data_IF_617606314461
#
_entry.id   IF_617606314461
#
_cell.length_a   1.000
_cell.length_b   1.000
_cell.length_c   1.000
_cell.angle_alpha   90.00
_cell.angle_beta   90.00
_cell.angle_gamma   90.00
#
_symmetry.space_group_name_H-M   'P 1'
#
loop_
_entity.id
_entity.type
_entity.pdbx_description
1 polymer ?
#
# COMPACT_ATOMS: atom_id res chain seq x y z
N UNK A 1 5.41 8.80 -3.54
CA UNK A 1 4.89 8.29 -2.02
C UNK A 1 5.59 9.65 -1.25
N UNK A 2 5.17 11.06 -1.19
CA UNK A 2 5.86 12.31 -0.43
C UNK A 2 5.56 11.69 0.69
N UNK A 3 4.49 11.53 1.62
CA UNK A 3 4.36 11.69 2.97
C UNK A 3 5.08 10.38 3.49
N UNK A 4 5.28 9.65 3.20
CA UNK A 4 5.43 7.70 3.64
C UNK A 4 6.58 8.47 4.76
N UNK A 5 7.64 8.66 4.50
CA UNK A 5 8.71 9.15 5.39
C UNK A 5 8.25 9.85 6.82
N UNK A 6 7.20 10.86 6.35
CA UNK A 6 6.45 11.12 7.57
C UNK A 6 5.73 10.40 8.71
N UNK A 7 4.82 9.62 7.86
CA UNK A 7 3.97 8.80 8.08
C UNK A 7 4.88 7.91 9.10
N UNK A 8 5.90 7.49 8.81
CA UNK A 8 6.88 6.21 9.08
C UNK A 8 7.59 7.31 10.71
N UNK A 9 7.65 8.07 10.60
CA UNK A 9 8.33 8.62 11.97
C UNK A 9 7.07 8.84 13.27
N UNK A 10 5.45 9.43 12.43
CA UNK A 10 5.19 8.82 13.77
C UNK A 10 4.02 7.65 13.92
N UNK A 11 4.39 6.65 12.78
CA UNK A 11 4.65 5.38 13.26
C UNK A 11 5.07 5.19 14.72
N UNK A 12 6.47 5.39 14.47
CA UNK A 12 7.59 4.68 14.95
C UNK A 12 7.57 4.95 16.69
N UNK A 13 6.89 6.20 16.79
CA UNK A 13 6.92 6.87 17.84
C UNK A 13 5.89 6.43 18.91
N UNK A 14 4.86 5.53 17.82
CA UNK A 14 3.34 5.76 18.64
C UNK A 14 3.78 4.33 19.30
N UNK A 15 4.45 3.23 18.10
CA UNK A 15 4.76 1.74 18.06
C UNK A 15 5.50 1.92 19.49
N UNK A 16 6.73 3.01 19.78
CA UNK A 16 7.30 2.59 20.55
C UNK A 16 6.84 2.61 22.37
N UNK A 17 5.50 3.67 22.10
CA UNK A 17 4.70 4.29 23.51
C UNK A 17 3.54 3.04 24.17
N UNK A 18 3.51 1.92 22.76
CA UNK A 18 2.48 0.80 23.07
C UNK A 18 3.35 -0.57 23.17
N UNK A 19 4.59 -0.37 22.85
CA UNK A 19 5.36 -1.98 23.75
C UNK A 19 6.08 -1.78 24.97
N UNK A 20 5.82 -0.16 25.22
CA UNK A 20 6.65 0.19 26.47
C UNK A 20 5.35 0.20 27.18
N UNK A 21 4.01 0.12 27.43
CA UNK A 21 2.83 0.07 27.73
C UNK A 21 2.62 -1.74 28.03
N UNK A 22 3.09 -2.34 26.87
CA UNK A 22 2.65 -3.53 26.88
C UNK A 22 3.86 -4.23 28.02
N UNK A 23 5.01 -3.97 27.68
CA UNK A 23 6.07 -4.53 28.90
C UNK A 23 5.90 -3.88 30.20
N UNK A 24 4.91 -2.71 30.54
CA UNK A 24 4.69 -2.58 32.02
C UNK A 24 3.45 -3.08 32.35
N UNK A 25 2.28 -3.46 31.59
CA UNK A 25 1.73 -4.56 31.90
C UNK A 25 2.15 -6.30 32.01
N UNK A 26 2.91 -6.29 31.57
CA UNK A 26 3.56 -7.50 31.33
C UNK A 26 4.31 -7.71 32.85
N UNK A 27 4.86 -6.90 33.29
CA UNK A 27 6.23 -6.62 34.31
C UNK A 27 4.74 -7.30 35.70
N UNK A 28 4.21 -6.36 35.25
CA UNK A 28 2.51 -6.31 36.83
C UNK A 28 1.80 -7.61 36.51
N UNK A 29 1.79 -8.68 35.52
CA UNK A 29 1.08 -9.44 35.28
C UNK A 29 -0.77 -8.88 35.33
N UNK A 30 -0.42 -8.03 34.65
CA UNK A 30 -2.32 -6.90 34.45
C UNK A 30 -2.44 -7.78 33.27
N UNK A 31 -3.17 -8.71 32.95
CA UNK A 31 -3.65 -9.09 31.42
C UNK A 31 -4.49 -8.64 30.77
N UNK A 32 -5.36 -8.27 31.64
CA UNK A 32 -6.72 -6.89 31.04
C UNK A 32 -6.13 -5.62 30.45
N UNK A 33 -4.95 -5.04 31.33
CA UNK A 33 -4.29 -4.30 30.45
C UNK A 33 -3.70 -4.29 29.27
N UNK A 34 -2.69 -6.05 29.10
CA UNK A 34 -2.04 -6.63 28.18
C UNK A 34 -3.21 -6.40 26.98
N UNK A 35 -4.71 -7.02 26.87
CA UNK A 35 -5.41 -7.09 25.83
C UNK A 35 -5.86 -5.63 25.34
N UNK A 36 -5.99 -4.68 26.37
CA UNK A 36 -5.92 -3.59 26.35
C UNK A 36 -5.44 -2.66 24.69
N UNK A 37 -3.63 -2.92 25.47
CA UNK A 37 -2.67 -2.14 24.64
C UNK A 37 -2.46 -3.27 23.25
N UNK A 38 -2.56 -4.45 23.54
CA UNK A 38 -2.74 -5.60 22.27
C UNK A 38 -4.18 -5.02 20.97
N UNK A 39 -5.25 -4.68 21.49
CA UNK A 39 -6.36 -3.94 20.72
C UNK A 39 -5.80 -2.60 20.15
N UNK A 40 -5.24 -1.94 21.08
CA UNK A 40 -5.08 -0.25 20.96
C UNK A 40 -3.63 -0.47 19.42
N UNK A 41 -3.12 -1.47 19.46
CA UNK A 41 -1.86 -1.56 18.33
C UNK A 41 -2.39 -2.28 17.27
N UNK A 42 -3.19 -3.46 17.05
CA UNK A 42 -4.28 -3.81 16.03
C UNK A 42 -5.41 -2.35 14.93
N UNK A 43 -5.92 -1.85 16.00
CA UNK A 43 -6.25 -0.49 15.16
C UNK A 43 -5.47 0.44 14.90
N UNK A 44 -4.32 0.72 15.41
CA UNK A 44 -2.59 1.49 14.96
C UNK A 44 -2.17 0.83 14.28
N UNK A 45 -1.71 0.17 13.74
CA UNK A 45 -1.24 -0.18 12.77
C UNK A 45 -2.20 -0.97 11.77
N UNK A 46 -3.12 -1.09 11.82
CA UNK A 46 -4.61 -1.07 10.81
C UNK A 46 -4.59 0.80 10.08
N UNK A 47 -4.60 1.46 10.81
CA UNK A 47 -5.13 3.07 10.19
C UNK A 47 -3.35 3.03 9.59
N UNK A 48 -2.79 2.29 9.83
CA UNK A 48 -0.90 3.46 9.41
C UNK A 48 -0.69 2.77 8.05
N UNK A 49 -1.63 1.36 8.03
CA UNK A 49 -1.47 0.84 6.63
C UNK A 49 -2.24 1.20 6.21
N UNK A 50 -3.53 1.40 6.08
CA UNK A 50 -4.38 2.35 4.91
C UNK A 50 -3.59 3.66 4.71
N UNK A 51 -3.03 4.42 5.74
CA UNK A 51 -2.08 5.52 5.16
C UNK A 51 -1.44 5.41 4.30
N UNK A 52 -0.18 4.58 4.77
CA UNK A 52 0.65 4.61 3.65
C UNK A 52 0.59 3.58 2.68
N UNK A 53 -0.85 2.64 2.47
CA UNK A 53 -1.08 1.98 0.76
C UNK A 53 -1.50 3.53 0.33
N UNK A 54 -2.06 4.08 1.01
CA UNK A 54 -2.68 5.51 0.41
C UNK A 54 -1.34 6.03 -0.82
N UNK A 55 -0.63 6.51 -0.04
CA UNK A 55 0.21 6.78 -0.48
C UNK A 55 1.55 5.69 -2.39
N UNK A 56 1.55 4.27 -1.83
CA UNK A 56 1.62 3.65 -2.99
C UNK A 56 0.36 3.71 -4.05
N UNK A 57 -1.00 3.55 -3.67
CA UNK A 57 -1.95 4.34 -4.69
C UNK A 57 -1.91 5.07 -5.33
N UNK A 58 -1.51 6.21 -4.80
CA UNK A 58 -1.39 7.19 -5.68
C UNK A 58 0.17 7.50 -6.22
N UNK A 59 0.47 6.55 -6.26
CA UNK A 59 2.38 6.72 -7.03
C UNK A 59 2.06 5.67 -8.23
N UNK A 60 0.94 4.64 -8.10
CA UNK A 60 0.41 3.38 -9.05
C UNK A 60 -0.05 4.45 -9.97
N UNK A 61 -1.42 4.91 -9.43
CA UNK A 61 -1.83 5.65 -10.17
C UNK A 61 -1.45 6.53 -10.83
N UNK A 62 -0.24 7.60 -10.44
CA UNK A 62 0.37 9.26 -11.49
C UNK A 62 1.57 7.97 -12.07
N UNK A 63 1.68 6.96 -12.31
CA UNK A 63 2.85 6.04 -13.68
C UNK A 63 1.58 5.59 -14.16
N UNK A 64 0.38 5.23 -13.76
CA UNK A 64 -0.48 4.62 -14.96
C UNK A 64 -0.76 5.66 -15.32
N UNK A 65 -1.29 6.85 -15.10
CA UNK A 65 -1.90 7.99 -16.02
C UNK A 65 -0.25 8.43 -17.06
N UNK A 66 0.78 8.45 -16.85
CA UNK A 66 1.76 8.34 -17.14
C UNK A 66 2.21 7.10 -18.41
N UNK A 67 1.97 6.28 -18.02
CA UNK A 67 1.75 5.32 -19.13
C UNK A 67 0.97 5.32 -19.92
N UNK A 68 -0.17 5.67 -19.91
CA UNK A 68 -1.27 5.76 -21.18
C UNK A 68 -1.14 6.99 -21.87
N UNK A 69 -0.70 8.43 -21.56
CA UNK A 69 -0.22 9.30 -21.93
C UNK A 69 0.92 9.24 -22.95
N UNK A 70 1.66 8.42 -22.69
CA UNK A 70 3.13 7.99 -23.70
C UNK A 70 2.78 6.50 -24.42
N UNK A 71 2.01 6.04 -24.21
CA UNK A 71 1.49 5.24 -25.39
C UNK A 71 0.33 5.78 -26.58
N UNK A 72 -0.40 6.51 -25.88
CA UNK A 72 -0.82 7.80 -26.76
C UNK A 72 -0.43 8.80 -27.67
N UNK A 73 0.78 9.35 -27.18
CA UNK A 73 1.81 9.83 -27.70
C UNK A 73 2.87 9.17 -29.09
N UNK A 74 2.12 8.27 -29.18
CA UNK A 74 3.01 7.41 -30.13
C UNK A 74 2.49 7.62 -31.73
N UNK A 75 3.47 8.21 -32.73
CA UNK A 75 3.00 8.32 -34.13
C UNK A 75 2.49 7.15 -34.88
N UNK A 76 2.62 6.23 -34.73
CA UNK A 76 1.91 5.40 -35.12
C UNK A 76 0.63 4.93 -35.09
N UNK A 77 -0.37 4.71 -35.65
CA UNK A 77 -2.20 4.43 -35.35
C UNK A 77 -2.07 3.58 -34.47
N UNK A 78 -1.45 2.37 -35.15
CA UNK A 78 -1.89 1.07 -34.26
C UNK A 78 -1.17 1.15 -33.11
N UNK A 79 -0.30 1.52 -32.56
CA UNK A 79 -0.02 1.82 -31.51
C UNK A 79 -0.60 2.54 -30.60
N UNK A 80 -1.10 3.35 -30.59
CA UNK A 80 -1.95 4.23 -29.93
C UNK A 80 -3.47 4.19 -29.97
N UNK A 81 -3.96 3.39 -31.20
CA UNK A 81 -5.56 2.98 -31.10
C UNK A 81 -6.22 2.35 -29.72
N UNK A 82 -5.79 1.81 -29.57
CA UNK A 82 -6.40 1.08 -28.44
C UNK A 82 -6.15 1.89 -27.10
N UNK A 83 -5.25 2.83 -27.00
CA UNK A 83 -5.36 4.06 -25.62
C UNK A 83 -6.10 5.29 -25.60
N UNK A 84 -6.12 5.51 -27.42
CA UNK A 84 -6.98 6.76 -27.48
C UNK A 84 -8.37 6.63 -27.21
N UNK A 85 -8.70 5.55 -26.46
CA UNK A 85 -10.42 4.82 -25.69
C UNK A 85 -9.83 5.14 -24.49
N UNK A 86 -9.05 5.18 -23.97
CA UNK A 86 -9.03 5.94 -22.41
C UNK A 86 -8.21 7.16 -22.13
N UNK A 87 -9.53 8.21 -21.15
CA UNK A 87 -8.88 9.15 -20.41
C UNK A 87 -7.86 8.76 -19.58
N UNK A 88 -6.43 9.45 -19.60
CA UNK A 88 -5.36 9.52 -19.22
C UNK A 88 -5.68 9.99 -17.57
N UNK A 89 -6.41 11.22 -17.60
CA UNK A 89 -6.88 11.61 -16.13
C UNK A 89 -7.88 10.58 -15.63
N UNK A 90 -8.71 10.24 -16.36
CA UNK A 90 -10.06 9.50 -15.47
C UNK A 90 -10.55 8.14 -16.22
N UNK A 91 -8.71 7.57 -15.85
CA UNK A 91 -8.66 6.26 -16.69
C UNK A 91 -9.72 5.16 -15.76
N UNK A 92 -11.12 4.81 -15.64
CA UNK A 92 -12.19 3.68 -15.55
C UNK A 92 -11.75 2.50 -15.17
N UNK A 93 -10.20 2.28 -14.89
CA UNK A 93 -9.78 0.92 -14.81
C UNK A 93 -9.96 0.31 -13.32
N UNK A 94 -9.82 -1.01 -13.12
CA UNK A 94 -9.75 -0.89 -11.69
C UNK A 94 -8.82 -0.99 -11.30
N UNK A 95 -8.38 -1.14 -9.87
CA UNK A 95 -6.79 -1.45 -9.66
C UNK A 95 -6.07 -2.11 -9.86
N UNK A 96 -6.38 -2.91 -9.67
CA UNK A 96 -5.81 -4.25 -10.85
C UNK A 96 -5.14 -4.16 -11.97
N UNK A 97 -5.92 -3.41 -12.91
CA UNK A 97 -6.03 -3.16 -14.03
C UNK A 97 -4.49 -2.25 -14.16
N UNK A 98 -4.85 -1.29 -13.66
CA UNK A 98 -3.89 -0.21 -13.42
C UNK A 98 -2.53 -0.38 -12.82
N UNK A 99 -1.91 -1.28 -11.74
CA UNK A 99 -1.57 -1.65 -10.98
C UNK A 99 -0.83 -2.69 -11.93
N UNK A 100 -1.09 -3.43 -13.04
CA UNK A 100 -1.01 -4.39 -14.07
C UNK A 100 0.10 -3.67 -15.41
N UNK A 101 -0.31 -2.44 -15.32
CA UNK A 101 -0.14 -1.40 -16.62
C UNK A 101 1.28 -1.17 -16.19
N UNK A 102 1.56 -0.89 -15.03
CA UNK A 102 3.01 0.04 -14.50
C UNK A 102 3.72 -1.41 -13.77
N UNK A 103 3.40 -2.25 -13.03
CA UNK A 103 4.20 -3.38 -12.54
C UNK A 103 4.01 -4.66 -13.87
N UNK A 104 4.96 -5.60 -13.84
CA UNK A 104 5.16 -6.43 -15.07
C UNK A 104 4.66 -7.34 -13.99
N UNK A 105 2.76 -8.46 -14.60
CA UNK A 105 2.78 -9.28 -14.23
C UNK A 105 3.04 -10.59 -14.34
N UNK A 106 3.87 -10.86 -15.28
CA UNK A 106 4.45 -12.25 -15.63
C UNK A 106 6.00 -11.93 -15.73
N UNK A 107 6.60 -10.66 -14.66
CA UNK A 107 7.74 -10.93 -14.63
C UNK A 107 8.14 -11.91 -13.35
N UNK A 108 8.76 -13.17 -13.31
CA UNK A 108 9.14 -14.22 -12.59
C UNK A 108 9.96 -13.97 -11.76
N UNK A 109 11.50 -12.67 -11.94
CA UNK A 109 12.32 -12.34 -11.06
C UNK A 109 11.78 -11.39 -9.89
N UNK A 110 10.50 -10.78 -10.40
CA UNK A 110 9.67 -10.00 -9.06
C UNK A 110 8.31 -10.75 -9.05
N UNK A 111 8.29 -10.54 -7.49
CA UNK A 111 7.11 -10.32 -7.15
C UNK A 111 6.29 -8.81 -7.09
N UNK A 112 6.46 -8.10 -7.16
CA UNK A 112 5.78 -6.55 -7.10
C UNK A 112 4.47 -6.78 -7.52
N UNK A 113 3.89 -7.05 -8.65
CA UNK A 113 2.54 -6.76 -8.65
C UNK A 113 1.72 -7.91 -7.19
N UNK A 114 2.17 -8.90 -7.43
CA UNK A 114 1.49 -9.71 -6.64
C UNK A 114 1.57 -9.57 -5.26
N UNK A 115 2.95 -8.60 -4.93
CA UNK A 115 2.52 -8.15 -2.69
C UNK A 115 1.31 -6.97 -3.26
N UNK A 116 1.44 -6.01 -4.05
CA UNK A 116 0.63 -5.18 -4.78
C UNK A 116 -0.71 -5.60 -4.43
N UNK A 117 -1.26 -6.14 -5.04
CA UNK A 117 -2.77 -7.27 -5.62
C UNK A 117 -2.69 -7.61 -3.95
N UNK A 118 -1.96 -8.32 -2.83
CA UNK A 118 -1.85 -9.05 -1.43
C UNK A 118 -2.52 -7.40 -0.94
N UNK A 119 -1.75 -6.82 -0.71
CA UNK A 119 -2.23 -5.31 -0.37
C UNK A 119 -3.24 -4.69 -0.25
N UNK A 120 -3.57 -4.83 -1.49
CA UNK A 120 -4.70 -3.90 -1.93
C UNK A 120 -6.18 -5.02 -1.37
N UNK A 121 -5.72 -6.18 -1.46
CA UNK A 121 -6.64 -7.39 -0.89
C UNK A 121 -6.75 -6.86 0.96
N UNK A 122 -5.58 -7.03 1.51
CA UNK A 122 -5.57 -6.81 2.70
C UNK A 122 -6.01 -4.88 3.37
N UNK A 123 -6.46 -3.81 2.07
CA UNK A 123 -6.56 -3.04 2.63
C UNK A 123 -8.02 -2.80 2.05
N UNK A 124 -8.62 -3.88 1.65
CA UNK A 124 -9.77 -4.00 1.29
C UNK A 124 -10.57 -4.20 2.25
N UNK A 125 -10.32 -5.71 2.92
CA UNK A 125 -10.53 -5.79 4.46
C UNK A 125 -10.43 -5.27 5.19
N UNK A 126 -9.77 -4.72 5.62
CA UNK A 126 -9.89 -3.10 6.67
C UNK A 126 -10.76 -2.09 6.45
N UNK A 127 -11.30 -2.06 5.04
CA UNK A 127 -12.06 -0.73 4.63
C UNK A 127 -13.40 -0.96 4.98
N UNK A 128 -13.66 -2.64 4.50
CA UNK A 128 -14.79 -3.08 4.70
C UNK A 128 -15.55 -3.76 5.99
N UNK A 129 -14.84 -3.53 7.28
CA UNK A 129 -14.87 -3.80 8.74
C UNK A 129 -14.72 -5.86 8.90
N UNK A 130 -13.85 -6.02 7.78
CA UNK A 130 -13.28 -7.47 8.44
C UNK A 130 -12.65 -7.11 9.74
N UNK A 131 -12.11 -8.35 10.41
CA UNK A 131 -11.71 -7.76 11.72
C UNK A 131 -10.38 -7.04 11.47
N UNK A 132 -10.09 -6.65 12.21
CA UNK A 132 -8.57 -5.96 12.51
C UNK A 132 -7.71 -6.69 12.17
N UNK A 133 -7.08 -6.46 11.68
CA UNK A 133 -5.99 -6.93 10.61
C UNK A 133 -4.60 -7.90 11.78
N UNK A 134 -4.57 -8.52 12.38
CA UNK A 134 -3.42 -9.58 12.65
C UNK A 134 -2.64 -9.90 11.67
N UNK A 135 -1.14 -8.95 12.93
CA UNK A 135 0.05 -9.41 11.84
C UNK A 135 0.33 -8.51 10.96
N UNK A 136 -0.62 -7.47 10.73
CA UNK A 136 0.13 -5.83 10.38
C UNK A 136 1.77 -5.78 10.60
N UNK A 137 2.66 -6.05 10.19
CA UNK A 137 3.96 -5.76 10.48
C UNK A 137 4.70 -4.89 9.08
N UNK A 138 4.30 -3.52 10.13
CA UNK A 138 4.28 -1.94 9.47
C UNK A 138 5.53 -1.70 8.97
N UNK A 139 6.33 -1.78 9.71
CA UNK A 139 7.68 -1.62 8.80
C UNK A 139 8.65 -2.83 8.01
N UNK A 140 7.96 -3.67 7.50
CA UNK A 140 7.92 -4.34 6.72
C UNK A 140 7.30 -4.36 5.00
N UNK A 141 6.12 -4.12 5.68
CA UNK A 141 5.19 -3.37 4.28
C UNK A 141 5.68 -2.17 3.89
N UNK A 142 6.45 -0.85 5.01
CA UNK A 142 7.03 0.70 4.54
C UNK A 142 8.05 0.00 3.53
N UNK A 143 9.06 -0.93 3.70
CA UNK A 143 10.18 -1.52 2.99
C UNK A 143 9.72 -2.64 1.51
N UNK A 144 8.54 -3.13 1.49
CA UNK A 144 7.64 -3.80 0.35
C UNK A 144 7.50 -2.24 -0.37
N UNK A 145 6.36 -1.74 0.24
CA UNK A 145 5.86 -0.59 -0.85
C UNK A 145 7.45 0.49 -1.16
N UNK A 146 8.31 0.56 -1.21
CA UNK A 146 9.74 1.07 -1.52
C UNK A 146 9.91 0.64 -2.71
N UNK A 147 10.00 -0.76 -2.49
CA UNK A 147 10.38 -1.84 -3.49
C UNK A 147 9.48 -1.93 -4.81
N UNK A 148 7.97 -1.88 -4.59
CA UNK A 148 6.86 -1.67 -5.53
C UNK A 148 7.18 -0.43 -6.56
N UNK A 149 7.33 0.65 -5.62
CA UNK A 149 7.37 1.90 -5.93
C UNK A 149 8.80 2.38 -6.88
N UNK A 150 9.53 1.39 -6.48
CA UNK A 150 11.05 1.48 -7.39
C UNK A 150 11.15 0.94 -8.81
N UNK A 151 10.03 -0.18 -8.91
CA UNK A 151 10.08 -1.22 -9.90
C UNK A 151 8.83 -0.45 -10.66
N UNK A 152 8.09 0.37 -10.65
CA UNK A 152 7.01 1.37 -11.44
C UNK A 152 7.59 1.90 -12.70
N UNK A 153 7.00 1.12 -13.78
CA UNK A 153 7.09 1.39 -15.19
C UNK A 153 6.21 2.18 -15.75
N UNK A 154 5.92 3.16 -16.20
CA UNK A 154 5.54 4.19 -17.71
C UNK A 154 5.59 3.59 -19.03
#
# INVERSE_FOLDING_TARGET
MKDLAAITAVYSEFATSLDAQLVQAERAADIARIGRVEHKQRIHDSAYFILIWGQLEAEINRVAELAVRNRRSSIRWEDRRAWDAHDPENMRAKFEDRAALVLDRLNVASDAYRRTIRYYGLRNGIAHGATLATGIDVPTIIGDLYRIAGELKA
#
